data_IF_141096005667
#
_entry.id   IF_141096005667
#
_cell.length_a   1.000
_cell.length_b   1.000
_cell.length_c   1.000
_cell.angle_alpha   90.00
_cell.angle_beta   90.00
_cell.angle_gamma   90.00
#
_symmetry.space_group_name_H-M   'P 1'
#
loop_
_entity.id
_entity.type
_entity.pdbx_description
1 polymer ?
#
# COMPACT_ATOMS: atom_id res chain seq x y z
N UNK A 1 -43.90 -18.95 -5.54
CA UNK A 1 -42.79 -18.69 -6.51
C UNK A 1 -41.73 -18.85 -5.47
N UNK A 2 -41.03 -20.28 -5.00
CA UNK A 2 -39.73 -19.89 -3.77
C UNK A 2 -38.70 -19.37 -4.54
N UNK A 3 -38.31 -18.47 -4.32
CA UNK A 3 -36.78 -17.96 -4.57
C UNK A 3 -35.72 -18.54 -4.09
N UNK A 4 -35.04 -19.75 -4.56
CA UNK A 4 -33.78 -20.23 -3.55
C UNK A 4 -32.95 -19.36 -4.09
N UNK A 5 -33.31 -18.48 -3.19
CA UNK A 5 -31.63 -17.51 -3.05
C UNK A 5 -30.31 -18.31 -2.28
N UNK A 6 -29.58 -18.99 -3.57
CA UNK A 6 -28.43 -19.75 -3.41
C UNK A 6 -27.33 -18.54 -2.68
N UNK A 7 -26.89 -19.70 -1.39
CA UNK A 7 -26.24 -18.37 -0.46
C UNK A 7 -25.34 -17.30 -1.27
N UNK A 8 -24.75 -16.47 -0.96
CA UNK A 8 -24.20 -15.18 -1.09
C UNK A 8 -22.78 -15.94 -1.82
N UNK A 9 -22.11 -15.87 -2.70
CA UNK A 9 -20.81 -16.12 -2.86
C UNK A 9 -19.64 -15.60 -2.09
N UNK A 10 -20.24 -14.31 -2.49
CA UNK A 10 -18.94 -13.23 -2.46
C UNK A 10 -19.62 -12.34 -1.09
N UNK A 11 -18.64 -12.03 0.41
CA UNK A 11 -18.90 -11.00 1.14
C UNK A 11 -18.29 -10.16 1.00
N UNK A 12 -18.91 -8.30 0.64
CA UNK A 12 -18.09 -7.50 0.21
C UNK A 12 -17.91 -6.62 1.87
N UNK A 13 -16.94 -6.03 2.01
CA UNK A 13 -17.04 -5.26 3.66
C UNK A 13 -16.30 -3.89 2.59
N UNK A 14 -17.30 -3.03 3.39
CA UNK A 14 -17.60 -1.48 3.03
C UNK A 14 -16.83 -0.72 3.74
N UNK A 15 -15.93 -0.67 4.69
CA UNK A 15 -15.79 0.53 5.54
C UNK A 15 -16.31 1.84 5.34
N UNK A 16 -16.87 2.78 6.37
CA UNK A 16 -17.45 4.45 5.50
C UNK A 16 -17.11 5.18 6.85
N UNK A 17 -16.49 6.19 6.56
CA UNK A 17 -16.46 7.06 7.78
C UNK A 17 -16.67 8.85 7.42
N UNK A 18 -16.58 9.65 7.05
CA UNK A 18 -16.91 10.74 6.33
C UNK A 18 -17.08 10.55 5.02
N UNK A 19 -17.81 9.83 4.33
CA UNK A 19 -18.24 9.78 3.05
C UNK A 19 -18.86 10.14 1.95
N UNK A 20 -19.92 11.01 2.59
CA UNK A 20 -21.59 10.95 2.45
C UNK A 20 -21.39 11.62 0.90
N UNK A 21 -20.61 12.27 0.05
CA UNK A 21 -20.25 12.74 -0.91
C UNK A 21 -19.72 11.25 -2.06
N UNK A 22 -19.48 10.37 -1.61
CA UNK A 22 -19.26 9.53 -2.19
C UNK A 22 -19.76 7.88 -2.17
N UNK A 23 -20.43 7.44 -0.87
CA UNK A 23 -20.44 6.35 -0.59
C UNK A 23 -22.25 6.02 -2.01
N UNK A 24 -22.89 6.80 -2.60
CA UNK A 24 -24.04 6.48 -3.35
C UNK A 24 -23.29 6.04 -4.81
N UNK A 25 -21.79 6.57 -5.07
CA UNK A 25 -20.90 6.20 -6.05
C UNK A 25 -20.47 5.10 -6.39
N UNK A 26 -19.90 4.90 -4.84
CA UNK A 26 -19.16 3.05 -4.20
C UNK A 26 -20.56 2.25 -4.26
N UNK A 27 -21.14 2.45 -3.71
CA UNK A 27 -22.39 1.36 -3.51
C UNK A 27 -23.03 1.13 -4.98
N UNK A 28 -23.33 2.35 -5.74
CA UNK A 28 -23.47 1.83 -7.48
C UNK A 28 -22.99 0.72 -8.47
N UNK A 29 -21.45 1.08 -7.96
CA UNK A 29 -20.59 0.43 -8.97
C UNK A 29 -20.92 -0.97 -8.34
N UNK A 30 -20.60 -1.38 -6.81
CA UNK A 30 -21.12 -2.86 -6.68
C UNK A 30 -22.22 -3.52 -7.42
N UNK A 31 -23.19 -2.35 -7.52
CA UNK A 31 -24.42 -2.84 -7.91
C UNK A 31 -24.74 -3.16 -9.42
N UNK A 32 -23.60 -2.45 -9.90
CA UNK A 32 -23.14 -2.69 -12.05
C UNK A 32 -22.41 -4.06 -11.64
N UNK A 33 -21.71 -4.73 -10.94
CA UNK A 33 -21.03 -5.76 -11.45
C UNK A 33 -21.80 -6.92 -11.91
N UNK A 34 -21.09 -7.58 -12.93
CA UNK A 34 -21.59 -8.48 -13.53
C UNK A 34 -21.78 -9.96 -13.06
N UNK A 35 -20.66 -9.73 -11.95
CA UNK A 35 -21.10 -11.04 -10.61
C UNK A 35 -22.18 -10.84 -9.70
N UNK A 36 -23.13 -11.30 -9.74
CA UNK A 36 -24.30 -11.28 -8.98
C UNK A 36 -24.85 -11.59 -7.94
N UNK A 37 -23.63 -12.43 -7.70
CA UNK A 37 -23.94 -13.64 -5.94
C UNK A 37 -23.19 -13.15 -5.05
N UNK A 38 -23.09 -11.90 -4.65
CA UNK A 38 -22.76 -11.56 -3.23
C UNK A 38 -23.53 -10.92 -2.46
N UNK A 39 -23.37 -10.55 -1.06
CA UNK A 39 -24.08 -9.60 0.15
C UNK A 39 -22.88 -8.45 0.29
N UNK A 40 -23.28 -7.41 1.24
CA UNK A 40 -22.49 -6.59 1.55
C UNK A 40 -22.66 -6.18 2.86
N UNK A 41 -21.86 -5.90 3.60
CA UNK A 41 -21.88 -5.17 5.23
C UNK A 41 -21.68 -3.50 4.80
N UNK A 42 -21.73 -1.89 5.09
CA UNK A 42 -21.56 -1.25 4.96
C UNK A 42 -21.36 -1.25 6.66
N UNK A 43 -19.88 -0.93 7.05
CA UNK A 43 -19.52 -0.44 8.64
C UNK A 43 -19.33 0.97 8.79
N UNK A 44 -20.75 1.45 9.23
CA UNK A 44 -20.35 3.20 9.58
C UNK A 44 -19.90 3.44 10.88
N UNK A 45 -18.47 3.68 10.82
CA UNK A 45 -17.22 3.69 11.69
C UNK A 45 -17.43 4.96 12.60
N UNK A 46 -18.90 5.26 13.10
CA UNK A 46 -19.45 6.64 13.73
C UNK A 46 -18.93 7.89 12.97
N UNK A 47 -19.70 8.16 11.81
CA UNK A 47 -19.54 9.27 10.97
C UNK A 47 -20.67 10.25 11.58
N UNK A 48 -20.02 11.01 11.51
CA UNK A 48 -20.94 12.59 11.90
C UNK A 48 -21.66 13.29 11.30
N UNK A 49 -21.26 13.43 9.24
CA UNK A 49 -22.35 13.53 8.65
C UNK A 49 -23.34 12.59 8.28
N UNK A 50 -23.60 12.93 6.61
CA UNK A 50 -24.62 11.56 6.35
C UNK A 50 -24.46 10.53 5.79
N UNK A 51 -23.22 9.93 6.06
CA UNK A 51 -22.71 8.85 5.88
C UNK A 51 -23.66 7.73 6.12
N UNK A 52 -23.69 7.48 7.70
CA UNK A 52 -24.88 6.63 8.22
C UNK A 52 -26.17 6.32 7.51
N UNK A 53 -26.69 7.57 7.47
CA UNK A 53 -27.92 7.68 7.12
C UNK A 53 -28.37 7.40 5.13
N UNK A 54 -26.72 7.72 4.86
CA UNK A 54 -27.35 7.25 3.35
C UNK A 54 -26.95 5.51 3.32
N UNK A 55 -25.85 4.96 4.10
CA UNK A 55 -26.03 3.40 4.38
C UNK A 55 -27.38 2.62 4.78
N UNK A 56 -28.19 3.41 5.26
CA UNK A 56 -29.57 2.80 5.87
C UNK A 56 -30.42 3.06 4.80
N UNK A 57 -30.22 4.23 3.93
CA UNK A 57 -31.22 4.43 2.69
C UNK A 57 -30.81 3.26 2.03
N UNK A 58 -29.44 2.40 1.46
CA UNK A 58 -29.10 1.90 0.60
C UNK A 58 -29.90 0.33 1.54
N UNK A 59 -29.76 0.00 2.33
CA UNK A 59 -29.95 -1.52 2.85
C UNK A 59 -31.28 -1.39 2.79
N UNK A 60 -32.49 -0.48 2.84
CA UNK A 60 -33.47 -0.35 2.17
C UNK A 60 -34.09 -0.46 1.21
N UNK A 61 -33.24 -0.44 0.21
CA UNK A 61 -33.25 -0.67 -1.05
C UNK A 61 -32.50 -2.09 -1.88
N UNK A 62 -31.78 -2.31 -1.52
CA UNK A 62 -31.00 -3.88 -1.56
C UNK A 62 -31.27 -4.58 -0.40
N UNK A 63 -31.48 -6.14 -0.44
CA UNK A 63 -31.38 -6.91 0.41
C UNK A 63 -30.41 -7.17 0.88
N UNK A 64 -28.92 -7.30 -0.43
CA UNK A 64 -28.38 -7.86 -0.03
C UNK A 64 -27.26 -7.09 0.65
N UNK A 65 -27.45 -5.78 0.90
CA UNK A 65 -26.44 -5.00 1.83
C UNK A 65 -27.10 -4.90 2.73
N UNK A 66 -26.68 -5.15 3.92
CA UNK A 66 -26.85 -4.50 5.30
C UNK A 66 -25.70 -3.48 6.19
N UNK A 67 -26.32 -2.98 7.11
CA UNK A 67 -25.63 -1.81 7.66
C UNK A 67 -25.26 -2.08 9.34
N UNK A 68 -24.05 -1.90 9.42
CA UNK A 68 -23.72 -1.69 11.04
C UNK A 68 -22.68 -0.50 11.59
N UNK A 69 -23.58 0.28 12.39
CA UNK A 69 -23.01 1.21 12.92
C UNK A 69 -22.20 1.02 14.19
N UNK A 70 -21.03 1.49 14.27
CA UNK A 70 -19.94 1.37 15.14
C UNK A 70 -19.46 2.75 15.80
N UNK A 71 -18.61 2.40 17.37
CA UNK A 71 -17.98 3.52 17.82
C UNK A 71 -16.76 3.87 17.31
N UNK A 72 -16.35 4.93 16.64
CA UNK A 72 -15.48 4.54 15.64
C UNK A 72 -13.58 4.51 16.15
N UNK A 73 -13.29 3.29 15.62
CA UNK A 73 -12.19 2.14 15.89
C UNK A 73 -11.57 2.18 14.80
N UNK A 74 -11.31 2.71 13.71
CA UNK A 74 -10.68 3.07 12.42
C UNK A 74 -10.85 2.16 11.89
N UNK A 75 -10.15 2.36 10.81
CA UNK A 75 -10.31 1.48 9.32
C UNK A 75 -10.33 -0.18 9.52
N UNK A 76 -8.81 -0.60 10.22
CA UNK A 76 -8.89 -1.84 10.70
C UNK A 76 -10.25 -2.58 11.58
N UNK A 77 -10.40 -1.67 12.49
CA UNK A 77 -11.49 -1.99 13.33
C UNK A 77 -12.85 -2.22 12.62
N UNK A 78 -13.44 -1.43 12.07
CA UNK A 78 -14.26 -1.26 10.79
C UNK A 78 -13.83 -2.92 9.89
N UNK A 79 -12.96 -3.20 9.42
CA UNK A 79 -12.82 -4.08 8.16
C UNK A 79 -13.01 -5.23 9.17
N UNK A 80 -12.91 -5.37 10.17
CA UNK A 80 -12.58 -6.72 11.20
C UNK A 80 -13.73 -7.14 11.63
N UNK A 81 -14.89 -6.14 11.97
CA UNK A 81 -16.66 -6.10 12.36
C UNK A 81 -17.13 -6.45 10.80
N UNK A 82 -17.13 -5.86 10.05
CA UNK A 82 -17.13 -5.86 8.44
C UNK A 82 -17.07 -7.54 8.53
N UNK A 83 -15.76 -8.31 8.70
CA UNK A 83 -15.41 -9.72 8.03
C UNK A 83 -16.77 -10.86 9.11
N UNK A 84 -16.63 -10.24 10.19
CA UNK A 84 -18.08 -10.82 10.93
C UNK A 84 -19.04 -11.16 10.62
N UNK A 85 -19.44 -10.09 9.62
CA UNK A 85 -21.00 -9.77 9.32
C UNK A 85 -21.44 -10.75 7.85
N UNK A 86 -19.98 -10.71 7.13
CA UNK A 86 -20.00 -11.27 5.99
C UNK A 86 -19.86 -13.15 6.04
N UNK A 87 -21.06 -13.23 5.08
CA UNK A 87 -21.13 -15.18 4.82
C UNK A 87 -20.43 -15.58 3.87
N UNK A 88 -20.25 -14.96 2.84
CA UNK A 88 -19.68 -15.11 1.41
C UNK A 88 -18.89 -15.98 1.74
N UNK A 89 -18.77 -17.25 0.77
CA UNK A 89 -17.09 -18.22 0.59
C UNK A 89 -16.37 -17.63 0.38
N UNK A 90 -15.99 -16.43 -0.58
CA UNK A 90 -14.71 -15.10 -0.33
C UNK A 90 -15.58 -14.29 -0.01
N UNK A 91 -14.18 -13.61 0.35
CA UNK A 91 -13.95 -12.09 1.03
C UNK A 91 -13.34 -11.06 0.31
N UNK A 92 -13.98 -10.45 0.11
CA UNK A 92 -13.38 -8.40 -0.47
C UNK A 92 -13.92 -7.19 0.32
N UNK A 93 -12.79 -6.65 -0.06
CA UNK A 93 -12.54 -5.04 0.61
C UNK A 93 -12.76 -3.71 -0.04
N UNK A 94 -14.03 -3.24 0.19
CA UNK A 94 -14.16 -1.61 -0.98
C UNK A 94 -14.49 -0.55 -0.30
N UNK A 95 -13.41 0.02 -0.21
CA UNK A 95 -13.30 1.51 0.59
C UNK A 95 -14.22 2.14 -0.13
N UNK A 96 -14.83 2.95 0.93
CA UNK A 96 -16.11 3.88 0.76
C UNK A 96 -16.10 5.26 -0.27
N UNK A 97 -14.95 5.84 -0.77
CA UNK A 97 -14.96 6.58 -1.43
C UNK A 97 -13.93 6.20 -2.93
N UNK A 98 -14.04 5.13 -3.10
CA UNK A 98 -13.89 4.42 -4.30
C UNK A 98 -14.86 3.44 -5.46
N UNK A 99 -14.82 3.17 -6.60
CA UNK A 99 -15.24 2.80 -7.04
C UNK A 99 -15.11 0.98 -8.10
N UNK A 100 -15.91 0.50 -8.37
CA UNK A 100 -15.20 -0.80 -9.03
C UNK A 100 -15.47 -0.72 -10.17
N UNK A 101 -14.71 -1.02 -11.74
CA UNK A 101 -15.06 -1.45 -12.89
C UNK A 101 -16.03 -2.89 -12.89
N UNK A 102 -17.19 -2.77 -13.96
CA UNK A 102 -18.12 -3.76 -13.61
C UNK A 102 -18.00 -5.08 -13.92
N UNK A 103 -16.63 -5.55 -14.18
CA UNK A 103 -15.62 -6.73 -14.14
C UNK A 103 -15.06 -7.20 -13.32
N UNK A 104 -15.09 -6.44 -12.55
CA UNK A 104 -14.34 -6.76 -10.99
C UNK A 104 -14.05 -8.36 -10.18
N UNK A 105 -14.84 -8.30 -9.54
CA UNK A 105 -15.21 -9.46 -9.25
C UNK A 105 -15.82 -10.90 -10.13
N UNK A 106 -15.55 -10.87 -10.85
CA UNK A 106 -16.57 -11.67 -12.03
C UNK A 106 -14.76 -11.97 -12.25
N UNK A 107 -13.91 -11.25 -12.57
CA UNK A 107 -12.76 -11.62 -13.28
C UNK A 107 -11.78 -12.18 -12.09
N UNK A 108 -11.90 -11.43 -11.06
CA UNK A 108 -10.97 -12.22 -9.69
C UNK A 108 -11.63 -13.23 -9.20
N UNK A 109 -12.79 -13.66 -9.17
CA UNK A 109 -13.65 -15.45 -8.89
C UNK A 109 -13.05 -15.83 -9.86
N UNK A 110 -13.11 -15.65 -11.02
CA UNK A 110 -13.03 -16.37 -12.67
C UNK A 110 -11.77 -16.95 -12.11
N UNK A 111 -10.39 -16.65 -12.19
CA UNK A 111 -9.42 -16.70 -11.85
C UNK A 111 -8.86 -17.79 -10.59
N UNK A 112 -9.82 -17.37 -9.61
CA UNK A 112 -9.50 -18.60 -8.10
C UNK A 112 -10.16 -19.68 -8.45
N UNK A 113 -11.39 -19.92 -9.00
CA UNK A 113 -11.81 -20.52 -9.68
C UNK A 113 -11.19 -21.77 -10.81
N UNK A 114 -9.94 -20.96 -11.55
CA UNK A 114 -9.33 -21.65 -12.40
C UNK A 114 -8.34 -22.29 -11.77
N UNK A 115 -7.20 -21.24 -10.72
CA UNK A 115 -6.36 -21.98 -10.40
C UNK A 115 -6.26 -22.72 -8.86
N UNK A 116 -7.73 -22.92 -8.36
CA UNK A 116 -7.73 -23.38 -6.57
C UNK A 116 -6.86 -22.21 -5.64
N UNK A 117 -6.16 -21.30 -6.12
CA UNK A 117 -5.54 -20.63 -5.42
C UNK A 117 -6.31 -19.87 -4.04
N UNK A 118 -5.57 -19.64 -3.32
CA UNK A 118 -6.24 -18.98 -1.73
C UNK A 118 -6.83 -17.18 -1.60
N UNK A 119 -6.30 -16.68 -2.81
CA UNK A 119 -6.45 -14.97 -3.15
C UNK A 119 -6.13 -14.60 -4.76
N UNK A 120 -6.21 -13.78 -4.86
CA UNK A 120 -6.69 -12.70 -6.00
C UNK A 120 -6.50 -11.78 -6.42
N UNK A 121 -5.81 -10.87 -7.08
CA UNK A 121 -5.26 -9.68 -6.76
C UNK A 121 -5.05 -9.02 -8.67
N UNK A 122 -5.56 -7.79 -8.70
CA UNK A 122 -5.78 -7.18 -9.72
C UNK A 122 -5.23 -5.80 -9.95
N UNK A 123 -4.73 -5.15 -11.04
CA UNK A 123 -4.37 -4.08 -10.99
C UNK A 123 -5.27 -2.63 -10.50
N UNK A 124 -4.85 -1.87 -10.90
CA UNK A 124 -5.79 -0.45 -10.46
C UNK A 124 -5.39 0.55 -11.22
N UNK A 125 -6.55 1.59 -11.15
CA UNK A 125 -6.12 2.91 -11.99
C UNK A 125 -6.74 3.83 -10.93
N UNK A 126 -6.20 4.77 -11.05
CA UNK A 126 -6.44 6.27 -10.35
C UNK A 126 -6.65 7.38 -11.05
N UNK A 127 -8.11 8.27 -10.34
CA UNK A 127 -8.10 9.51 -10.98
C UNK A 127 -7.09 10.54 -10.61
N UNK A 128 -6.32 11.05 -11.78
CA UNK A 128 -5.83 12.28 -11.67
C UNK A 128 -5.62 13.35 -12.70
N UNK A 129 -5.98 14.34 -12.58
CA UNK A 129 -6.12 15.70 -13.36
C UNK A 129 -7.48 15.16 -14.11
N UNK A 130 -8.28 14.34 -13.98
CA UNK A 130 -9.29 14.22 -14.97
C UNK A 130 -9.59 13.01 -15.69
N UNK A 131 -8.42 12.30 -15.47
CA UNK A 131 -8.16 10.69 -16.07
C UNK A 131 -8.33 9.62 -15.46
N UNK A 132 -8.21 8.53 -15.91
CA UNK A 132 -7.75 7.16 -15.16
C UNK A 132 -6.90 6.60 -15.68
N UNK A 133 -5.52 6.59 -14.46
CA UNK A 133 -4.08 6.12 -14.82
C UNK A 133 -3.50 5.47 -14.37
N UNK A 134 -2.80 4.20 -14.82
CA UNK A 134 -2.33 3.09 -14.10
C UNK A 134 -1.23 3.35 -13.14
N UNK A 135 -0.36 3.38 -12.22
CA UNK A 135 0.41 3.51 -11.80
C UNK A 135 1.88 2.83 -12.40
N UNK A 136 2.83 2.84 -12.91
CA UNK A 136 3.80 2.58 -13.79
C UNK A 136 4.04 1.37 -12.35
N UNK A 137 4.15 1.18 -11.45
CA UNK A 137 4.42 0.57 -10.27
C UNK A 137 3.17 -0.83 -10.22
N UNK A 138 1.98 -0.63 -10.07
CA UNK A 138 1.24 -1.42 -10.20
C UNK A 138 0.94 -2.46 -11.47
N UNK A 139 1.51 -1.39 -13.10
CA UNK A 139 1.50 -2.00 -14.04
C UNK A 139 2.72 -3.20 -14.05
N UNK A 140 3.65 -2.77 -13.43
CA UNK A 140 5.07 -3.63 -12.99
C UNK A 140 4.72 -5.14 -12.14
N UNK A 141 4.02 -4.47 -11.26
CA UNK A 141 3.92 -5.65 -10.30
C UNK A 141 2.31 -6.74 -10.42
N UNK A 142 1.61 -6.07 -11.42
CA UNK A 142 0.15 -7.03 -12.07
C UNK A 142 0.83 -7.46 -13.12
N UNK A 143 1.94 -8.04 -13.41
CA UNK A 143 2.26 -9.10 -14.54
C UNK A 143 1.50 -10.50 -14.13
N UNK A 144 0.74 -10.43 -15.41
CA UNK A 144 0.00 -12.07 -14.53
C UNK A 144 0.78 -13.49 -14.23
N UNK A 145 0.04 -13.93 -13.60
CA UNK A 145 0.82 -14.77 -12.86
C UNK A 145 -0.68 -16.26 -12.20
N UNK A 146 -0.51 -17.29 -12.05
CA UNK A 146 -1.74 -18.12 -11.70
C UNK A 146 -0.66 -18.85 -10.77
N UNK A 147 -1.42 -19.45 -9.84
CA UNK A 147 -1.10 -20.09 -8.55
C UNK A 147 -0.13 -20.17 -8.10
N UNK A 148 0.94 -19.23 -8.40
CA UNK A 148 2.18 -18.75 -7.47
C UNK A 148 2.29 -18.74 -5.84
N UNK A 149 3.30 -18.76 -5.81
CA UNK A 149 3.77 -18.28 -4.55
C UNK A 149 4.80 -17.48 -4.09
N UNK A 150 5.28 -16.59 -2.74
CA UNK A 150 5.66 -15.43 -2.69
C UNK A 150 7.02 -15.48 -3.24
N UNK A 151 7.76 -17.01 -3.41
CA UNK A 151 9.18 -17.12 -3.97
C UNK A 151 8.84 -17.08 -5.69
N UNK A 152 8.22 -17.26 -5.92
CA UNK A 152 7.91 -16.77 -7.40
C UNK A 152 8.01 -15.42 -8.04
N UNK A 153 7.34 -14.42 -6.92
CA UNK A 153 7.84 -13.00 -7.47
C UNK A 153 7.81 -12.13 -5.80
N UNK A 154 8.79 -12.22 -5.35
CA UNK A 154 8.46 -11.48 -3.84
C UNK A 154 8.04 -10.00 -3.82
N UNK A 155 8.82 -9.48 -5.15
CA UNK A 155 8.32 -8.00 -5.18
C UNK A 155 6.27 -7.97 -5.05
N UNK A 156 5.77 -8.41 -5.19
CA UNK A 156 4.57 -8.81 -5.39
C UNK A 156 3.93 -8.24 -4.17
N UNK A 157 4.57 -8.55 -2.77
CA UNK A 157 5.08 -7.77 -1.22
C UNK A 157 4.98 -6.29 -1.50
N UNK A 158 4.81 -5.31 -2.40
CA UNK A 158 4.75 -4.34 -2.73
C UNK A 158 3.07 -3.67 -3.05
N UNK A 159 2.12 -4.77 -3.44
CA UNK A 159 1.14 -4.41 -3.37
C UNK A 159 0.38 -4.71 -2.62
N UNK A 160 0.38 -3.90 -1.03
CA UNK A 160 -0.41 -3.99 -0.04
C UNK A 160 -1.55 -3.51 0.33
N UNK A 161 -2.16 -3.31 -0.84
CA UNK A 161 -3.80 -2.80 -0.72
C UNK A 161 -5.03 -4.24 -0.53
N UNK A 162 -5.92 -3.54 0.60
CA UNK A 162 -6.41 -4.70 0.95
C UNK A 162 -7.90 -4.84 -0.06
N UNK A 163 -7.95 -3.93 -1.28
CA UNK A 163 -9.62 -3.76 -1.73
C UNK A 163 -9.12 -4.37 -3.11
N UNK A 164 -7.97 -4.18 -4.08
CA UNK A 164 -7.60 -4.83 -5.42
C UNK A 164 -7.65 -6.26 -5.31
N UNK A 165 -8.12 -7.34 -3.93
CA UNK A 165 -8.05 -8.35 -4.21
C UNK A 165 -9.34 -9.50 -3.53
N UNK A 166 -9.50 -10.56 -3.51
CA UNK A 166 -10.43 -10.93 -3.62
C UNK A 166 -9.73 -12.71 -2.48
N UNK A 167 -10.51 -12.82 -1.63
CA UNK A 167 -10.13 -13.77 -0.53
C UNK A 167 -10.72 -15.04 -0.58
N UNK A 168 -9.92 -16.56 -0.54
CA UNK A 168 -10.75 -17.41 0.56
C UNK A 168 -11.91 -17.46 1.33
N UNK A 169 -12.75 -17.12 1.84
CA UNK A 169 -12.60 -16.82 3.10
C UNK A 169 -12.12 -18.42 4.11
N UNK A 170 -11.92 -19.72 3.52
CA UNK A 170 -11.47 -21.05 4.18
C UNK A 170 -9.94 -20.38 4.47
N UNK A 171 -9.08 -20.06 3.63
CA UNK A 171 -7.61 -19.64 3.81
C UNK A 171 -7.64 -18.50 4.82
N UNK A 172 -8.84 -17.45 4.79
CA UNK A 172 -8.53 -16.06 5.39
C UNK A 172 -8.38 -16.86 6.83
N UNK A 173 -9.69 -17.55 7.15
CA UNK A 173 -9.60 -18.24 8.30
C UNK A 173 -8.87 -18.64 9.12
N UNK A 174 -7.97 -19.61 8.29
CA UNK A 174 -7.34 -20.70 8.86
C UNK A 174 -5.68 -20.38 8.98
N UNK A 175 -5.30 -19.54 8.22
CA UNK A 175 -4.38 -18.04 8.81
C UNK A 175 -4.26 -17.57 9.32
N UNK A 176 -5.67 -17.45 9.77
CA UNK A 176 -5.86 -16.16 11.19
C UNK A 176 -5.57 -15.05 10.71
N UNK A 177 -5.83 -14.57 9.59
CA UNK A 177 -5.97 -13.06 9.13
C UNK A 177 -6.48 -12.25 9.86
N UNK A 178 -6.55 -10.94 9.88
CA UNK A 178 -7.38 -10.09 10.19
C UNK A 178 -6.26 -8.59 10.06
N UNK A 179 -7.22 -7.77 9.97
CA UNK A 179 -6.42 -5.91 10.42
C UNK A 179 -5.64 -5.53 11.25
N UNK A 180 -4.83 -4.62 12.00
CA UNK A 180 -4.40 -4.50 12.93
C UNK A 180 -5.27 -3.00 13.60
N UNK A 181 -5.36 -3.26 14.23
CA UNK A 181 -6.41 -1.93 15.28
C UNK A 181 -5.69 -1.13 15.44
N UNK A 182 -5.98 0.05 15.25
CA UNK A 182 -5.66 1.66 15.96
C UNK A 182 -4.59 1.81 15.28
N UNK A 183 -3.91 1.13 14.11
CA UNK A 183 -3.13 1.43 13.30
C UNK A 183 -3.53 2.25 12.02
N UNK A 184 -2.72 2.73 11.21
CA UNK A 184 -2.86 3.36 10.11
C UNK A 184 -2.37 2.11 8.70
N UNK A 185 -2.15 2.11 7.82
CA UNK A 185 -1.54 1.18 6.96
C UNK A 185 -1.85 -0.05 7.36
N UNK A 186 -2.83 -0.31 8.19
CA UNK A 186 -3.39 -1.49 8.53
C UNK A 186 -3.00 -3.17 7.24
N UNK A 187 -3.59 -2.49 6.27
CA UNK A 187 -3.62 -3.28 5.22
C UNK A 187 -1.92 -4.35 4.53
N UNK A 188 -1.27 -3.30 5.04
CA UNK A 188 0.40 -3.83 4.49
C UNK A 188 0.65 -4.77 5.79
N UNK A 189 0.47 -5.09 6.41
CA UNK A 189 1.04 -6.22 7.40
C UNK A 189 -0.12 -7.66 6.93
N UNK A 190 -1.32 -7.29 6.87
CA UNK A 190 -1.83 -8.66 6.80
C UNK A 190 -2.10 -9.09 5.64
N UNK A 191 -1.69 -7.78 4.52
CA UNK A 191 -1.19 -8.17 2.45
C UNK A 191 -0.39 -8.90 2.82
N UNK A 192 1.15 -8.32 3.36
CA UNK A 192 2.49 -9.02 3.62
C UNK A 192 2.39 -10.60 3.49
N UNK A 193 1.08 -10.77 5.18
CA UNK A 193 1.12 -12.04 5.83
C UNK A 193 0.40 -12.97 4.55
N UNK A 194 -0.41 -12.48 4.11
CA UNK A 194 -1.40 -13.39 3.19
C UNK A 194 -0.69 -13.71 1.83
N UNK A 195 0.26 -12.96 1.67
CA UNK A 195 1.15 -13.54 0.47
C UNK A 195 2.32 -14.22 0.66
N UNK A 196 2.78 -14.13 2.39
CA UNK A 196 3.81 -15.20 2.44
C UNK A 196 2.65 -16.74 2.82
N UNK A 197 1.55 -16.43 3.34
CA UNK A 197 1.28 -18.09 3.58
C UNK A 197 0.40 -18.82 2.70
N UNK A 198 -0.29 -17.89 1.52
CA UNK A 198 -1.34 -18.37 0.57
C UNK A 198 -0.73 -18.31 -0.67
N UNK A 199 -1.29 -19.51 -1.77
CA UNK A 199 -1.01 -19.36 -3.38
C UNK A 199 -2.19 -18.15 -3.40
N UNK A 200 -1.57 -17.78 -4.81
CA UNK A 200 -2.31 -16.54 -5.40
C UNK A 200 -2.36 -16.60 -6.62
N UNK A 201 -3.26 -15.58 -7.33
CA UNK A 201 -3.53 -15.21 -8.98
C UNK A 201 -2.69 -13.54 -9.14
N UNK A 202 -2.35 -13.20 -10.01
CA UNK A 202 -2.10 -11.98 -9.97
C UNK A 202 -2.91 -11.54 -11.63
N UNK A 203 -3.71 -10.99 -11.83
CA UNK A 203 -4.28 -10.23 -13.23
C UNK A 203 -3.52 -8.72 -13.64
N UNK A 204 -3.63 -8.68 -14.86
CA UNK A 204 -3.09 -7.75 -15.27
C UNK A 204 -4.45 -6.88 -15.77
N UNK A 205 -6.24 -7.30 -15.28
CA UNK A 205 -7.03 -6.52 -15.53
C UNK A 205 -7.01 -5.24 -14.59
N UNK A 206 -7.77 -4.31 -14.86
CA UNK A 206 -8.02 -3.43 -13.80
C UNK A 206 -9.14 -3.68 -13.08
N UNK A 207 -9.04 -3.55 -11.66
CA UNK A 207 -10.08 -4.31 -11.17
C UNK A 207 -10.77 -3.05 -9.92
N UNK A 208 -10.12 -2.38 -10.09
CA UNK A 208 -10.19 -1.33 -9.00
C UNK A 208 -10.20 0.59 -9.67
N UNK A 209 -10.60 1.43 -9.33
CA UNK A 209 -10.93 2.62 -9.65
C UNK A 209 -10.69 3.23 -8.72
N UNK A 210 -9.03 3.54 -8.28
CA UNK A 210 -8.96 4.57 -6.98
C UNK A 210 -9.01 6.31 -6.89
N UNK A 211 -9.58 6.53 -5.73
CA UNK A 211 -10.15 8.31 -6.21
C UNK A 211 -9.19 8.73 -4.89
N UNK A 212 -8.73 9.78 -5.56
CA UNK A 212 -7.64 10.64 -4.50
C UNK A 212 -8.51 11.97 -4.04
N UNK A 213 -8.82 11.90 -2.75
CA UNK A 213 -9.40 13.21 -2.32
C UNK A 213 -8.47 13.89 -1.23
N UNK A 214 -8.82 15.20 -1.15
CA UNK A 214 -8.88 16.00 0.13
C UNK A 214 -9.50 15.35 1.53
N UNK A 215 -8.24 15.05 2.63
CA UNK A 215 -8.68 14.58 4.09
C UNK A 215 -8.91 13.01 3.63
N UNK A 216 -8.09 12.43 2.81
CA UNK A 216 -7.57 11.37 2.65
C UNK A 216 -6.43 10.75 3.79
N UNK A 217 -6.51 9.83 4.55
CA UNK A 217 -5.26 8.97 5.30
C UNK A 217 -4.03 9.33 4.43
N UNK A 218 -4.11 8.92 3.32
CA UNK A 218 -2.66 8.97 2.43
C UNK A 218 -2.69 10.36 2.20
N UNK A 219 -3.28 11.92 2.38
CA UNK A 219 -3.02 13.33 1.76
C UNK A 219 -2.72 13.59 2.89
N UNK A 220 -3.54 13.66 3.77
CA UNK A 220 -3.42 14.60 4.89
C UNK A 220 -2.11 15.02 5.65
N UNK A 221 -1.39 13.65 5.99
CA UNK A 221 -1.03 13.89 7.47
C UNK A 221 0.58 13.01 7.62
N UNK A 222 1.25 12.98 6.03
CA UNK A 222 2.36 12.81 5.77
C UNK A 222 3.43 13.40 6.89
N UNK A 223 3.31 14.33 7.21
CA UNK A 223 4.36 15.17 8.23
C UNK A 223 4.33 14.88 9.53
N UNK A 224 3.23 14.17 10.27
CA UNK A 224 2.85 13.98 11.32
C UNK A 224 4.04 13.23 12.28
N UNK A 225 4.20 12.94 13.73
CA UNK A 225 5.09 11.93 13.85
C UNK A 225 4.29 10.79 14.32
N UNK A 226 2.94 10.95 14.60
CA UNK A 226 2.32 9.75 14.79
C UNK A 226 2.12 8.71 13.59
N UNK A 227 1.61 9.88 12.30
CA UNK A 227 1.93 8.92 10.84
C UNK A 227 3.05 8.21 10.76
N UNK A 228 3.89 8.68 10.97
CA UNK A 228 5.54 8.18 10.94
C UNK A 228 5.69 6.87 11.88
N UNK A 229 5.36 7.09 13.16
CA UNK A 229 5.16 6.32 14.00
C UNK A 229 4.21 4.44 13.50
N UNK A 230 3.38 4.86 13.18
CA UNK A 230 2.01 3.86 12.80
C UNK A 230 2.84 2.98 11.43
N UNK A 231 3.59 4.04 10.51
CA UNK A 231 4.54 3.37 9.18
C UNK A 231 5.78 2.51 9.71
N UNK A 232 5.87 3.03 10.48
CA UNK A 232 7.25 2.12 11.26
C UNK A 232 7.07 0.74 11.74
N UNK A 233 5.90 0.94 12.62
CA UNK A 233 5.15 -0.06 13.28
C UNK A 233 4.56 -1.21 12.42
N UNK A 234 4.08 -0.44 11.25
CA UNK A 234 3.49 -1.91 10.31
C UNK A 234 4.62 -2.41 9.39
N UNK A 235 6.06 -1.53 8.89
CA UNK A 235 7.11 -1.98 8.68
C UNK A 235 7.51 -2.78 9.11
N UNK A 236 8.01 -2.78 10.81
CA UNK A 236 7.99 -3.85 11.67
C UNK A 236 7.12 -5.19 11.35
N UNK A 237 6.15 -5.26 11.61
CA UNK A 237 5.16 -6.15 11.74
C UNK A 237 5.28 -6.98 10.45
N UNK A 238 5.51 -6.40 9.07
CA UNK A 238 5.29 -6.88 7.56
C UNK A 238 6.91 -7.63 7.60
N UNK A 239 7.74 -7.27 8.41
CA UNK A 239 9.37 -7.76 8.19
C UNK A 239 9.50 -9.11 9.31
N UNK A 240 9.06 -8.87 10.31
CA UNK A 240 8.30 -9.72 11.23
C UNK A 240 7.58 -10.70 10.69
N UNK A 241 6.95 -10.70 9.62
CA UNK A 241 5.81 -11.87 9.12
C UNK A 241 7.02 -12.32 8.01
N UNK A 242 7.82 -11.53 7.56
CA UNK A 242 8.94 -11.76 6.60
C UNK A 242 9.76 -12.89 6.77
N UNK A 243 10.49 -12.46 8.00
CA UNK A 243 11.15 -13.25 8.35
C UNK A 243 10.75 -14.65 9.38
N UNK A 244 9.73 -14.84 9.68
CA UNK A 244 9.24 -15.88 10.49
C UNK A 244 8.51 -17.03 8.84
N UNK A 245 7.90 -16.63 7.65
CA UNK A 245 7.41 -17.16 6.98
C UNK A 245 7.86 -17.16 5.53
N UNK A 246 8.79 -16.12 5.29
CA UNK A 246 9.53 -15.60 3.89
C UNK A 246 11.02 -16.57 4.09
N UNK A 247 11.49 -17.03 2.89
CA UNK A 247 13.25 -17.37 2.71
C UNK A 247 13.77 -16.46 2.68
N UNK A 248 15.12 -16.22 2.57
CA UNK A 248 16.11 -15.32 2.68
C UNK A 248 16.64 -14.53 1.12
N UNK A 249 15.97 -14.82 0.77
CA UNK A 249 15.63 -14.40 -1.26
C UNK A 249 14.46 -13.57 -1.20
N UNK A 250 13.14 -13.93 -0.04
CA UNK A 250 12.05 -13.04 -0.27
C UNK A 250 12.95 -11.75 1.04
N UNK A 251 13.18 -12.28 2.07
CA UNK A 251 13.67 -11.54 3.12
C UNK A 251 14.46 -10.08 2.23
N UNK A 252 15.23 -10.15 1.88
CA UNK A 252 16.19 -9.75 0.49
C UNK A 252 15.81 -8.96 -0.19
N UNK A 253 14.55 -9.27 -1.11
CA UNK A 253 13.89 -8.21 -1.61
C UNK A 253 13.25 -7.65 -1.06
N UNK A 254 12.08 -8.35 0.27
CA UNK A 254 11.30 -7.09 0.89
C UNK A 254 12.11 -6.10 1.43
N UNK A 255 13.01 -6.30 2.33
CA UNK A 255 14.32 -4.98 2.48
C UNK A 255 14.59 -4.24 1.57
N UNK A 256 15.35 -4.55 0.72
CA UNK A 256 16.42 -4.10 -0.47
C UNK A 256 15.21 -3.27 -1.30
N UNK A 257 14.14 -3.75 -2.05
CA UNK A 257 13.30 -2.91 -3.13
C UNK A 257 11.71 -2.98 -2.50
N UNK A 258 10.91 -3.44 -1.87
CA UNK A 258 9.67 -3.23 -1.11
C UNK A 258 9.96 -2.10 0.00
N UNK A 259 10.33 -2.20 1.40
CA UNK A 259 10.38 -1.03 1.98
C UNK A 259 11.04 -0.29 1.83
N UNK A 260 12.32 -0.37 1.35
CA UNK A 260 13.28 0.64 0.99
C UNK A 260 12.44 1.57 -0.61
N UNK A 261 11.61 0.99 -1.05
CA UNK A 261 10.31 1.70 -1.93
C UNK A 261 9.43 2.70 -2.05
N UNK A 262 9.49 2.18 -0.14
CA UNK A 262 8.08 3.42 0.42
C UNK A 262 9.15 5.05 1.13
N UNK A 263 10.56 4.51 1.08
CA UNK A 263 11.02 5.45 2.16
C UNK A 263 11.77 6.39 1.06
N UNK A 264 11.59 6.58 0.20
CA UNK A 264 12.12 8.18 -0.89
C UNK A 264 10.66 9.21 -0.24
N UNK A 265 9.20 8.80 -0.13
CA UNK A 265 8.37 9.90 0.18
C UNK A 265 8.96 10.45 1.37
N UNK A 266 9.55 9.68 2.58
CA UNK A 266 9.93 10.12 4.16
C UNK A 266 10.66 11.05 3.75
N UNK A 267 12.17 10.68 2.85
CA UNK A 267 12.80 12.23 2.71
C UNK A 267 12.54 13.48 2.14
N UNK A 268 11.52 13.65 1.04
CA UNK A 268 10.82 14.79 0.69
C UNK A 268 9.87 15.17 1.88
N UNK A 269 10.01 15.12 2.99
CA UNK A 269 9.32 15.69 3.99
C UNK A 269 10.51 16.34 5.03
N UNK A 270 11.45 15.84 4.91
CA UNK A 270 13.02 16.39 5.98
C UNK A 270 12.94 17.85 5.80
N UNK A 271 12.68 19.09 4.35
CA UNK A 271 12.98 20.08 4.78
C UNK A 271 12.06 20.49 5.79
N UNK A 272 10.58 20.54 5.94
CA UNK A 272 9.40 20.79 6.65
C UNK A 272 9.15 20.43 7.92
N UNK A 273 10.15 19.53 8.60
CA UNK A 273 9.95 17.90 9.58
C UNK A 273 10.46 18.68 11.19
N UNK A 274 10.03 18.39 12.29
CA UNK A 274 10.36 18.74 13.30
C UNK A 274 11.44 18.12 14.06
N UNK A 275 12.21 18.20 14.84
CA UNK A 275 13.40 17.24 15.62
C UNK A 275 12.97 16.11 15.83
N UNK A 276 11.70 15.56 16.56
CA UNK A 276 11.31 14.36 17.36
C UNK A 276 11.14 13.58 15.54
N UNK A 277 10.13 14.27 14.89
CA UNK A 277 10.00 13.53 13.92
C UNK A 277 11.84 12.97 12.77
N UNK A 278 12.52 14.02 13.17
CA UNK A 278 13.56 13.77 12.43
C UNK A 278 14.60 12.48 13.00
N UNK A 279 14.25 12.58 14.17
CA UNK A 279 15.00 11.78 15.46
C UNK A 279 14.05 10.09 15.24
N UNK A 280 12.61 10.35 14.72
CA UNK A 280 12.09 8.81 14.25
C UNK A 280 12.22 8.56 13.15
N UNK A 281 12.54 8.99 12.18
CA UNK A 281 12.75 8.97 10.75
C UNK A 281 14.21 7.87 10.99
N UNK A 282 15.22 8.45 11.61
CA UNK A 282 16.38 7.85 11.95
C UNK A 282 16.35 6.78 12.35
N UNK A 283 15.77 6.77 13.77
CA UNK A 283 15.20 5.18 14.42
C UNK A 283 15.05 4.52 13.63
N UNK A 284 13.76 4.37 12.78
CA UNK A 284 13.79 3.27 11.47
C UNK A 284 14.23 3.07 10.70
N UNK A 285 15.21 4.12 9.89
CA UNK A 285 16.42 3.92 8.91
C UNK A 285 17.02 2.73 9.67
N UNK A 286 18.06 3.09 10.91
CA UNK A 286 19.24 2.51 11.57
C UNK A 286 18.42 1.17 11.90
N UNK A 287 17.07 1.27 12.28
CA UNK A 287 17.12 -0.22 13.07
C UNK A 287 16.50 -1.37 11.50
N UNK A 288 16.07 -0.88 10.38
CA UNK A 288 15.38 -1.88 9.74
C UNK A 288 16.77 -1.96 8.57
N UNK A 289 17.93 -0.92 8.14
CA UNK A 289 18.64 -1.17 7.75
C UNK A 289 19.80 -0.76 7.72
N UNK A 290 20.23 -0.02 9.08
CA UNK A 290 21.41 0.28 9.31
C UNK A 290 21.95 0.65 8.34
N UNK A 291 23.42 0.48 7.97
CA UNK A 291 24.43 1.47 6.96
C UNK A 291 23.47 0.76 5.10
N UNK A 292 22.97 -0.09 5.17
CA UNK A 292 22.72 -0.83 4.22
C UNK A 292 21.82 -0.79 3.16
N UNK A 293 21.18 0.60 3.61
CA UNK A 293 20.15 1.61 2.45
C UNK A 293 20.95 1.82 1.46
N UNK A 294 22.39 1.77 1.46
CA UNK A 294 22.74 2.53 0.35
C UNK A 294 22.85 1.02 -0.80
N UNK A 295 22.74 -0.23 -0.31
CA UNK A 295 22.47 -1.31 -1.56
C UNK A 295 20.99 -1.44 -1.69
N UNK A 296 19.90 -0.61 -1.18
CA UNK A 296 19.04 -0.81 -1.69
C UNK A 296 18.50 -0.89 -3.39
N UNK A 297 17.39 -0.60 -3.58
CA UNK A 297 16.77 -0.53 -4.65
C UNK A 297 16.08 0.92 -4.74
N UNK A 298 16.66 1.88 -3.72
CA UNK A 298 15.73 3.44 -4.37
C UNK A 298 16.83 4.01 -5.41
N UNK A 299 15.97 4.73 -6.13
CA UNK A 299 17.17 5.70 -6.77
C UNK A 299 18.42 6.49 -5.97
N UNK A 300 19.54 6.92 -6.71
CA UNK A 300 20.68 6.84 -6.32
C UNK A 300 20.64 8.35 -5.29
N UNK A 301 19.82 9.27 -5.46
CA UNK A 301 19.82 10.67 -4.72
C UNK A 301 19.10 9.64 -3.22
N UNK A 302 18.17 9.09 -3.42
CA UNK A 302 17.41 8.64 -1.95
C UNK A 302 18.23 8.02 -1.49
N UNK A 303 19.27 7.11 -2.01
CA UNK A 303 20.48 5.89 -1.19
C UNK A 303 21.19 6.79 -0.60
N UNK A 304 21.69 7.63 -1.37
CA UNK A 304 22.47 9.27 -0.70
C UNK A 304 21.66 9.57 0.55
N UNK A 305 20.14 10.48 0.50
CA UNK A 305 19.56 10.42 1.28
C UNK A 305 19.58 9.49 2.39
N UNK A 306 19.49 8.45 2.36
CA UNK A 306 19.40 7.21 3.35
C UNK A 306 20.49 7.12 4.09
N UNK A 307 21.86 7.14 3.30
CA UNK A 307 23.21 7.04 4.15
C UNK A 307 23.27 8.43 5.40
N UNK A 308 22.68 9.88 4.61
CA UNK A 308 22.80 10.83 5.42
C UNK A 308 22.26 10.59 6.86
N UNK A 309 21.05 10.04 6.47
CA UNK A 309 20.39 9.80 7.76
C UNK A 309 20.26 8.86 8.78
N UNK A 310 21.11 7.73 8.30
CA UNK A 310 21.98 6.46 9.40
C UNK A 310 23.17 7.39 10.01
N UNK A 311 23.79 8.25 8.99
CA UNK A 311 24.99 9.18 9.43
C UNK A 311 24.72 9.79 11.35
N UNK A 312 25.85 9.77 12.09
CA UNK A 312 25.63 10.26 13.24
C UNK A 312 25.92 11.40 12.97
N UNK A 313 26.14 12.89 12.42
CA UNK A 313 26.96 13.83 11.90
C UNK A 313 25.63 15.19 12.50
N UNK A 314 25.62 15.74 13.19
CA UNK A 314 25.12 17.27 13.69
C UNK A 314 24.22 18.02 12.66
N UNK A 315 24.73 18.21 11.33
CA UNK A 315 24.37 18.96 10.62
C UNK A 315 23.41 17.61 9.10
N UNK A 316 23.32 16.38 9.17
CA UNK A 316 22.95 15.89 7.98
C UNK A 316 21.35 16.15 7.84
N UNK A 317 20.72 16.64 8.92
CA UNK A 317 19.26 16.83 8.91
C UNK A 317 19.17 18.04 8.00
N UNK A 318 20.30 19.03 8.03
CA UNK A 318 20.45 19.83 7.02
C UNK A 318 20.47 19.21 5.53
N UNK A 319 21.60 18.72 5.58
CA UNK A 319 22.40 17.93 4.02
C UNK A 319 21.25 17.62 3.58
N UNK A 320 20.56 16.64 4.31
CA UNK A 320 18.75 16.19 3.47
C UNK A 320 18.32 16.85 3.15
N UNK A 321 17.82 17.93 3.95
CA UNK A 321 16.94 18.58 3.22
C UNK A 321 17.24 19.27 2.47
N UNK A 322 18.63 19.99 2.61
CA UNK A 322 19.22 20.73 0.98
C UNK A 322 18.99 19.49 -0.23
N UNK A 323 19.48 18.61 -0.25
CA UNK A 323 19.10 17.30 -1.29
C UNK A 323 18.07 17.21 -1.76
N UNK A 324 16.78 17.08 -0.77
CA UNK A 324 15.48 17.25 -1.17
C UNK A 324 14.74 18.34 -2.14
N UNK A 325 15.05 19.35 -1.40
CA UNK A 325 15.07 21.15 -1.89
C UNK A 325 15.69 21.04 -3.45
N UNK A 326 17.12 20.99 -3.59
CA UNK A 326 17.43 20.61 -4.69
C UNK A 326 17.21 20.19 -5.85
N UNK A 327 16.80 18.68 -5.55
CA UNK A 327 16.30 17.45 -6.09
C UNK A 327 14.70 18.21 -7.39
N UNK A 328 13.91 18.64 -5.70
CA UNK A 328 12.85 19.15 -6.34
C UNK A 328 12.59 20.38 -7.64
N UNK A 329 13.95 20.91 -7.55
CA UNK A 329 14.20 21.99 -8.92
C UNK A 329 14.91 21.24 -10.15
N UNK A 330 14.73 20.45 -10.32
CA UNK A 330 15.46 19.73 -11.34
C UNK A 330 14.30 19.34 -12.50
N UNK A 331 14.79 19.58 -13.73
CA UNK A 331 13.94 19.29 -14.87
C UNK A 331 14.29 18.03 -15.58
N UNK A 332 14.68 17.78 -14.49
CA UNK A 332 15.37 15.88 -14.63
C UNK A 332 15.63 14.92 -13.77
N UNK A 333 17.12 13.61 -14.08
CA UNK A 333 18.12 13.18 -13.31
C UNK A 333 18.86 13.88 -12.35
N UNK A 334 19.45 13.36 -11.24
CA UNK A 334 20.49 14.00 -10.78
C UNK A 334 21.76 14.19 -11.82
N UNK A 335 22.15 15.32 -11.73
CA UNK A 335 23.77 15.23 -12.80
C UNK A 335 24.41 13.97 -12.31
N UNK A 336 25.13 13.89 -12.83
CA UNK A 336 25.86 12.57 -13.12
C UNK A 336 27.82 12.85 -13.24
N UNK A 337 28.67 12.24 -13.11
CA UNK A 337 29.78 12.36 -13.20
C UNK A 337 30.65 11.38 -12.95
N UNK A 338 32.07 10.92 -14.04
CA UNK A 338 32.63 10.24 -14.17
C UNK A 338 33.56 10.17 -13.45
N UNK A 339 34.22 9.31 -12.39
CA UNK A 339 35.80 9.30 -11.85
C UNK A 339 36.98 9.09 -12.90
N UNK A 340 37.58 9.98 -12.92
CA UNK A 340 38.36 9.67 -14.44
C UNK A 340 39.62 8.60 -13.97
N UNK A 341 39.61 8.18 -12.78
CA UNK A 341 40.99 7.67 -12.39
C UNK A 341 39.99 6.20 -12.42
N UNK A 342 38.70 5.62 -11.96
CA UNK A 342 38.41 4.33 -11.67
C UNK A 342 37.44 4.21 -13.13
N UNK A 343 36.84 5.62 -13.63
CA UNK A 343 35.77 5.17 -14.32
C UNK A 343 34.33 4.64 -13.62
N UNK A 344 33.99 4.69 -12.79
CA UNK A 344 32.72 5.06 -12.49
C UNK A 344 31.93 5.90 -11.89
N UNK A 345 31.17 5.77 -12.53
CA UNK A 345 29.67 6.83 -12.35
C UNK A 345 29.48 7.28 -11.05
N UNK A 346 29.22 8.33 -10.87
CA UNK A 346 28.54 8.82 -9.46
C UNK A 346 27.85 9.92 -9.71
N UNK A 347 27.17 10.16 -8.56
CA UNK A 347 25.94 11.48 -8.26
C UNK A 347 27.19 12.69 -8.50
N UNK A 348 26.90 13.86 -9.40
CA UNK A 348 27.45 14.78 -8.91
C UNK A 348 26.29 16.25 -8.56
N UNK A 349 26.82 16.17 -6.57
CA UNK A 349 25.91 16.87 -6.24
C UNK A 349 26.68 18.31 -6.06
N UNK A 350 26.37 19.73 -5.86
CA UNK A 350 27.03 20.65 -6.05
C UNK A 350 27.10 20.72 -4.50
N UNK A 351 28.30 21.46 -4.31
CA UNK A 351 29.09 22.22 -2.94
C UNK A 351 28.19 23.01 -2.24
N UNK A 352 27.60 23.61 -2.86
CA UNK A 352 26.37 24.80 -2.38
C UNK A 352 25.06 23.54 -1.55
N UNK A 353 24.98 22.74 -1.68
CA UNK A 353 23.86 21.49 -1.36
C UNK A 353 24.56 20.64 -0.92
N UNK A 354 25.58 19.84 -1.08
CA UNK A 354 26.16 19.13 -0.11
C UNK A 354 28.02 18.79 -0.69
N UNK A 355 28.81 18.97 0.76
CA UNK A 355 29.94 18.80 0.17
C UNK A 355 30.39 17.30 0.23
N UNK A 356 30.55 16.70 -0.93
CA UNK A 356 30.55 15.32 -1.22
C UNK A 356 31.45 14.44 -0.49
N UNK A 357 33.01 15.33 -0.12
CA UNK A 357 34.36 15.20 0.66
C UNK A 357 33.56 14.92 2.46
N UNK A 358 32.56 14.80 2.75
CA UNK A 358 32.31 14.08 3.71
C UNK A 358 31.17 13.12 3.66
N UNK A 359 30.79 12.59 2.05
CA UNK A 359 30.48 11.13 1.77
C UNK A 359 30.82 10.26 1.08
N UNK A 360 31.04 8.88 1.94
CA UNK A 360 31.86 7.77 0.94
C UNK A 360 31.17 8.20 0.06
N UNK A 361 32.40 7.23 -0.86
CA UNK A 361 32.42 6.91 -2.21
C UNK A 361 31.32 6.01 -2.73
N UNK A 362 30.57 5.04 -1.94
CA UNK A 362 29.96 4.12 -2.44
C UNK A 362 28.70 4.75 -2.07
N UNK A 363 28.06 6.01 -1.05
CA UNK A 363 26.94 6.40 -0.70
C UNK A 363 26.87 7.52 -2.36
N UNK A 364 27.63 7.45 -3.21
CA UNK A 364 27.64 8.62 -4.40
C UNK A 364 26.97 7.85 -5.63
N UNK A 365 27.65 6.41 -5.52
CA UNK A 365 28.25 5.74 -6.60
C UNK A 365 26.48 5.54 -7.15
N UNK A 366 27.00 5.30 -8.60
CA UNK A 366 25.61 4.64 -9.49
C UNK A 366 26.25 3.33 -10.01
N UNK A 367 25.01 2.47 -10.07
CA UNK A 367 24.79 1.23 -11.12
C UNK A 367 24.86 1.25 -12.43
N UNK A 368 25.26 0.36 -12.65
CA UNK A 368 25.03 0.44 -14.75
C UNK A 368 24.03 1.11 -15.53
N UNK A 369 23.03 0.51 -14.64
CA UNK A 369 21.60 0.39 -15.27
C UNK A 369 21.17 1.75 -14.91
N UNK A 370 21.67 2.86 -13.95
CA UNK A 370 21.32 3.69 -13.30
C UNK A 370 22.40 5.32 -13.76
N UNK A 371 23.05 4.84 -15.00
CA UNK A 371 24.15 5.70 -15.88
C UNK A 371 23.48 6.25 -17.05
#
# INVERSE_FOLDING_TARGET
MRLFSRAPLLGVVIPAWGVEDYLDDCVRSLLAQTHTRWEAVIVDDGSTDRTGAIADEWARRDTRISVVHAVNGGLGAARNLGVRHVRGDFLAFLDSDDVLPPTAYADLLGALRESGSDFATGSIVRWEAGSLVEPPWMRRLHRPLRGARVEDRPEVLGDVFAWNKVWRRSFWDAAGLAWPEGLRYEDQPTTTRAFLDGSFDVLDQVVYHWRIRAGSITQTRAASVQDLADRWETKRMALASVRAHGDAEVERVFVDRVLAGDLWRYFLLVPGCTPEWWRLLRSGVLELWGTRLVDSGLPPVHRLAGWLVAEDRRLRRADVAALMEWCAGLDGPAPRAQDMATGAWRLSVPLSVLDESTVPPEALALRDHEV
#
